data_IF_440823788696
#
_entry.id   IF_440823788696
#
_cell.length_a   1.000
_cell.length_b   1.000
_cell.length_c   1.000
_cell.angle_alpha   90.00
_cell.angle_beta   90.00
_cell.angle_gamma   90.00
#
_symmetry.space_group_name_H-M   'P 1'
#
loop_
_entity.id
_entity.type
_entity.pdbx_description
1 polymer ?
#
# COMPACT_ATOMS: atom_id res chain seq x y z
N UNK A 1 -19.17 12.56 56.32
CA UNK A 1 -18.37 13.43 55.43
C UNK A 1 -17.09 12.69 55.29
N UNK A 2 -16.42 12.06 56.19
CA UNK A 2 -14.96 11.70 55.27
C UNK A 2 -15.33 10.19 54.59
N UNK A 3 -16.85 9.38 54.81
CA UNK A 3 -16.62 8.39 53.65
C UNK A 3 -17.27 8.72 52.68
N UNK A 4 -17.89 9.75 52.38
CA UNK A 4 -18.59 10.23 51.14
C UNK A 4 -17.61 10.47 50.26
N UNK A 5 -16.49 11.80 51.22
CA UNK A 5 -15.32 11.83 50.13
C UNK A 5 -14.16 10.78 49.79
N UNK A 6 -14.34 9.91 50.43
CA UNK A 6 -13.64 8.37 50.02
C UNK A 6 -14.04 7.56 48.91
N UNK A 7 -15.32 7.55 48.68
CA UNK A 7 -15.95 7.32 47.57
C UNK A 7 -16.25 8.06 46.43
N UNK A 8 -16.39 9.60 46.43
CA UNK A 8 -15.51 10.28 45.37
C UNK A 8 -15.13 10.60 44.74
N UNK A 9 -13.57 10.30 45.41
CA UNK A 9 -12.21 9.99 45.25
C UNK A 9 -12.00 9.12 44.49
N UNK A 10 -12.37 7.58 44.98
CA UNK A 10 -12.50 6.21 44.38
C UNK A 10 -13.18 6.23 42.70
N UNK A 11 -14.48 7.03 43.05
CA UNK A 11 -15.18 7.21 41.84
C UNK A 11 -14.86 8.12 40.92
N UNK A 12 -14.11 8.93 41.00
CA UNK A 12 -13.09 9.90 40.23
C UNK A 12 -12.25 8.89 39.74
N UNK A 13 -11.18 8.26 40.35
CA UNK A 13 -10.22 7.75 40.29
C UNK A 13 -10.46 6.11 39.18
N UNK A 14 -11.46 5.91 39.36
CA UNK A 14 -12.09 5.14 38.84
C UNK A 14 -12.25 5.25 36.89
N UNK A 15 -12.67 6.45 36.95
CA UNK A 15 -13.44 7.04 35.85
C UNK A 15 -11.76 7.70 34.82
N UNK A 16 -10.86 7.71 35.52
CA UNK A 16 -9.72 8.56 35.19
C UNK A 16 -9.23 6.71 34.99
N UNK A 17 -9.11 5.70 35.63
CA UNK A 17 -8.22 4.39 35.06
C UNK A 17 -9.13 3.66 33.99
N UNK A 18 -10.53 3.90 34.22
CA UNK A 18 -11.48 3.49 32.61
C UNK A 18 -10.40 4.18 31.44
N UNK A 19 -10.20 5.26 31.49
CA UNK A 19 -9.90 5.75 30.42
C UNK A 19 -8.97 5.40 29.93
N UNK A 20 -7.57 5.73 31.14
CA UNK A 20 -5.96 5.07 30.21
C UNK A 20 -6.77 3.98 30.03
N UNK A 21 -6.98 3.18 30.38
CA UNK A 21 -7.45 1.25 29.76
C UNK A 21 -8.08 1.03 28.68
N UNK A 22 -8.93 2.64 28.27
CA UNK A 22 -9.76 2.65 26.93
C UNK A 22 -8.52 3.56 25.90
N UNK A 23 -8.03 3.94 26.43
CA UNK A 23 -6.79 4.88 25.46
C UNK A 23 -5.70 3.73 25.14
N UNK A 24 -5.39 3.15 25.97
CA UNK A 24 -4.12 1.91 25.68
C UNK A 24 -4.45 0.89 24.57
N UNK A 25 -6.07 0.25 24.90
CA UNK A 25 -6.90 -0.94 24.19
C UNK A 25 -6.64 0.14 22.66
N UNK A 26 -6.86 0.96 22.77
CA UNK A 26 -7.11 2.12 21.19
C UNK A 26 -6.36 1.84 20.38
N UNK A 27 -4.74 2.18 20.89
CA UNK A 27 -3.67 2.18 20.45
C UNK A 27 -3.14 0.49 19.88
N UNK A 28 -3.25 -0.04 21.01
CA UNK A 28 -3.15 -1.83 20.64
C UNK A 28 -3.70 -2.00 19.25
N UNK A 29 -5.36 -1.87 19.48
CA UNK A 29 -6.11 -1.99 18.57
C UNK A 29 -5.65 -1.23 17.04
N UNK A 30 -5.34 -0.13 17.28
CA UNK A 30 -4.85 0.41 15.36
C UNK A 30 -3.58 -0.09 15.46
N UNK A 31 -2.65 -0.60 16.10
CA UNK A 31 -1.25 -0.95 16.00
C UNK A 31 -1.45 -2.50 15.31
N UNK A 32 -2.35 -3.32 15.64
CA UNK A 32 -2.92 -4.51 15.25
C UNK A 32 -3.77 -4.67 13.80
N UNK A 33 -4.46 -3.23 13.88
CA UNK A 33 -4.91 -3.40 12.18
C UNK A 33 -4.01 -2.85 11.53
N UNK A 34 -3.11 -2.18 11.86
CA UNK A 34 -1.86 -1.38 10.57
C UNK A 34 -0.95 -3.05 10.17
N UNK A 35 -0.80 -3.96 11.38
CA UNK A 35 0.28 -5.07 10.95
C UNK A 35 -1.19 -5.63 9.67
N UNK A 36 -2.25 -6.30 10.54
CA UNK A 36 -3.19 -7.16 9.44
C UNK A 36 -3.18 -6.51 7.74
N UNK A 37 -3.13 -5.30 7.97
CA UNK A 37 -3.41 -4.34 6.60
C UNK A 37 -1.84 -4.74 5.69
N UNK A 38 -0.94 -4.53 6.51
CA UNK A 38 0.32 -4.77 5.93
C UNK A 38 0.64 -6.04 5.58
N UNK A 39 0.08 -7.92 6.26
CA UNK A 39 0.33 -8.92 6.39
C UNK A 39 -0.47 -9.54 4.92
N UNK A 40 -1.99 -8.47 4.71
CA UNK A 40 -2.74 -8.66 4.16
C UNK A 40 -2.27 -7.90 2.28
N UNK A 41 -1.43 -7.12 2.92
CA UNK A 41 -0.77 -6.50 1.21
C UNK A 41 0.49 -7.82 0.82
N UNK A 42 1.47 -8.21 1.56
CA UNK A 42 2.28 -9.33 1.31
C UNK A 42 1.45 -10.33 0.97
N UNK A 43 0.65 -10.72 1.24
CA UNK A 43 0.04 -11.93 0.71
C UNK A 43 -0.38 -11.79 -0.13
N UNK A 44 -1.36 -10.53 -1.02
CA UNK A 44 -1.59 -10.34 -2.43
C UNK A 44 0.20 -10.05 -3.00
N UNK A 45 1.30 -9.34 -2.38
CA UNK A 45 2.17 -9.98 -3.63
C UNK A 45 2.37 -11.22 -3.46
N UNK A 46 2.59 -11.83 -2.31
CA UNK A 46 3.51 -13.32 -2.65
C UNK A 46 1.99 -14.00 -3.44
N UNK A 47 0.61 -13.86 -3.71
CA UNK A 47 0.10 -14.56 -4.88
C UNK A 47 0.48 -13.83 -6.35
N UNK A 48 0.59 -12.42 -6.25
CA UNK A 48 1.02 -12.03 -7.66
C UNK A 48 2.10 -12.94 -7.94
N UNK A 49 3.15 -13.14 -7.18
CA UNK A 49 5.03 -14.15 -7.49
C UNK A 49 4.51 -15.17 -7.87
N UNK A 50 3.16 -15.87 -6.86
CA UNK A 50 3.19 -17.10 -7.35
C UNK A 50 2.06 -17.70 -8.50
N UNK A 51 1.90 -16.41 -9.72
CA UNK A 51 1.61 -16.87 -10.75
C UNK A 51 2.73 -16.47 -11.76
N UNK A 52 3.49 -16.49 -11.16
CA UNK A 52 5.01 -16.76 -12.29
C UNK A 52 5.50 -18.18 -12.37
N UNK A 53 5.10 -18.93 -10.90
CA UNK A 53 5.46 -20.13 -10.55
C UNK A 53 4.85 -21.09 -11.26
N UNK A 54 4.10 -21.01 -12.29
CA UNK A 54 3.71 -21.76 -13.41
C UNK A 54 4.13 -21.85 -14.91
N UNK A 55 4.32 -20.33 -15.13
CA UNK A 55 5.38 -20.21 -16.51
C UNK A 55 6.94 -20.27 -16.39
N UNK A 56 7.35 -20.28 -17.24
CA UNK A 56 9.08 -20.22 -17.50
C UNK A 56 9.29 -18.99 -17.55
N UNK A 57 8.23 -17.82 -16.68
CA UNK A 57 8.94 -16.47 -16.46
C UNK A 57 9.35 -16.21 -15.25
N UNK A 58 9.99 -15.09 -15.13
CA UNK A 58 10.25 -14.96 -13.28
C UNK A 58 10.00 -14.12 -13.31
N UNK A 59 8.94 -13.32 -11.61
CA UNK A 59 8.67 -12.42 -11.13
C UNK A 59 9.65 -11.44 -11.17
N UNK A 60 10.93 -12.34 -10.88
CA UNK A 60 12.11 -11.02 -10.47
C UNK A 60 12.70 -10.40 -12.17
N UNK A 61 12.58 -11.46 -13.14
CA UNK A 61 13.12 -11.08 -13.99
C UNK A 61 12.24 -9.79 -15.22
N UNK A 62 10.98 -10.21 -14.35
CA UNK A 62 9.69 -9.32 -14.98
C UNK A 62 10.10 -8.16 -14.43
N UNK A 63 10.29 -7.62 -13.01
CA UNK A 63 10.86 -6.31 -12.20
C UNK A 63 12.01 -5.69 -12.96
N UNK A 64 13.01 -6.47 -12.76
CA UNK A 64 14.51 -5.87 -13.46
C UNK A 64 14.31 -5.42 -14.69
N UNK A 65 13.55 -6.00 -15.67
CA UNK A 65 13.13 -5.87 -17.34
C UNK A 65 12.93 -4.46 -17.12
N UNK A 66 11.46 -4.65 -16.60
CA UNK A 66 10.50 -3.16 -16.50
C UNK A 66 11.64 -2.09 -15.95
N UNK A 67 12.03 -2.27 -15.14
CA UNK A 67 13.61 -1.31 -14.70
C UNK A 67 14.37 -1.01 -15.35
N UNK A 68 14.60 -2.09 -16.17
CA UNK A 68 16.34 -1.65 -17.41
C UNK A 68 15.39 -1.27 -18.50
N UNK A 69 13.90 -1.74 -18.86
CA UNK A 69 13.36 -1.24 -19.90
C UNK A 69 14.20 -2.80 -20.87
N UNK A 70 14.56 -3.57 -20.37
CA UNK A 70 14.87 -4.66 -21.55
C UNK A 70 13.79 -5.92 -21.78
N UNK A 71 13.04 -5.81 -20.53
CA UNK A 71 11.88 -7.06 -20.50
C UNK A 71 11.17 -7.19 -22.03
N UNK A 72 10.55 -8.43 -22.35
CA UNK A 72 10.88 -9.04 -24.03
C UNK A 72 9.78 -9.59 -23.94
N UNK A 73 9.68 -10.51 -23.12
CA UNK A 73 8.13 -11.30 -22.82
C UNK A 73 7.01 -10.43 -22.68
N UNK A 74 5.76 -11.06 -23.74
CA UNK A 74 4.36 -10.12 -23.64
C UNK A 74 3.41 -11.27 -23.18
N UNK A 75 3.71 -11.84 -21.94
CA UNK A 75 2.56 -12.60 -22.15
C UNK A 75 1.49 -13.08 -21.10
N UNK A 76 0.25 -13.07 -21.13
CA UNK A 76 -0.65 -13.06 -19.72
C UNK A 76 -0.67 -12.79 -18.38
N UNK A 77 0.44 -13.81 -17.82
CA UNK A 77 0.72 -13.91 -16.59
C UNK A 77 1.65 -12.14 -16.64
N UNK A 78 2.19 -11.68 -17.06
CA UNK A 78 2.77 -10.53 -17.56
C UNK A 78 1.64 -9.58 -16.83
N UNK A 79 1.19 -9.74 -18.22
CA UNK A 79 0.11 -8.63 -18.39
C UNK A 79 -0.81 -8.11 -16.88
N UNK A 80 -1.28 -9.26 -16.78
CA UNK A 80 -2.26 -9.39 -15.45
C UNK A 80 -1.49 -9.48 -13.78
N UNK A 81 -0.51 -9.21 -13.94
CA UNK A 81 0.72 -9.13 -12.90
C UNK A 81 1.24 -7.53 -13.18
N UNK A 82 1.14 -7.29 -13.87
CA UNK A 82 1.28 -5.59 -14.19
C UNK A 82 -0.01 -5.02 -13.39
N UNK A 83 -1.26 -5.26 -14.15
CA UNK A 83 -3.02 -5.06 -13.23
C UNK A 83 -2.67 -5.04 -11.93
N UNK A 84 -2.64 -6.00 -11.49
CA UNK A 84 -2.36 -6.53 -9.68
C UNK A 84 -1.35 -5.35 -9.32
N UNK A 85 -0.23 -5.35 -9.61
CA UNK A 85 0.62 -4.05 -9.64
C UNK A 85 0.21 -2.89 -9.29
N UNK A 86 -0.69 -2.35 -10.02
CA UNK A 86 -1.46 -0.76 -9.74
C UNK A 86 -2.28 -1.16 -8.72
N UNK A 87 -3.15 -2.36 -8.71
CA UNK A 87 -4.07 -2.37 -7.50
C UNK A 87 -3.51 -2.49 -6.14
N UNK A 88 -2.12 -3.01 -6.23
CA UNK A 88 -1.22 -2.89 -5.36
C UNK A 88 -1.11 -1.47 -4.81
N UNK A 89 -1.04 -0.19 -5.77
CA UNK A 89 -0.21 0.63 -5.47
C UNK A 89 -1.46 1.47 -5.51
N UNK A 90 -2.30 1.33 -5.72
CA UNK A 90 -3.65 2.39 -5.33
C UNK A 90 -3.69 1.99 -3.98
N UNK A 91 -3.79 0.89 -3.37
CA UNK A 91 -4.04 0.59 -1.88
C UNK A 91 -2.59 1.18 -1.36
N UNK A 92 -1.94 1.04 -1.24
CA UNK A 92 -0.83 1.91 -0.90
C UNK A 92 -0.75 2.99 -0.82
N UNK A 93 -1.28 4.14 -2.04
CA UNK A 93 -1.62 5.73 -1.99
C UNK A 93 -2.95 5.88 -0.94
N UNK A 94 -4.06 4.93 -0.79
CA UNK A 94 -4.78 5.19 -0.28
C UNK A 94 -4.29 5.41 1.53
N UNK A 95 -3.18 3.97 1.53
CA UNK A 95 -3.05 3.97 2.72
C UNK A 95 -1.95 5.08 3.63
N UNK A 96 -0.83 5.80 2.40
CA UNK A 96 -0.77 7.34 3.06
C UNK A 96 -1.52 8.27 2.97
N UNK A 97 -2.65 7.92 2.70
CA UNK A 97 -3.37 9.37 2.77
C UNK A 97 -3.75 9.28 3.85
N UNK A 98 -4.30 8.06 4.57
CA UNK A 98 -5.17 8.01 5.56
C UNK A 98 -3.93 7.42 7.05
N UNK A 99 -2.70 8.05 6.46
CA UNK A 99 -1.31 8.16 7.74
C UNK A 99 -1.13 7.07 8.30
N UNK A 100 -1.38 5.75 7.86
CA UNK A 100 -0.86 4.20 7.88
C UNK A 100 0.17 4.14 7.05
N UNK A 101 0.41 4.64 6.62
CA UNK A 101 2.46 4.70 5.81
C UNK A 101 3.13 5.75 6.40
N UNK A 102 4.40 5.46 6.80
CA UNK A 102 5.68 6.19 6.73
C UNK A 102 5.73 6.97 5.67
N UNK A 103 5.61 8.40 5.63
CA UNK A 103 6.43 9.37 4.16
C UNK A 103 7.58 8.79 3.65
N UNK A 104 8.96 8.41 3.89
CA UNK A 104 9.94 7.84 3.30
C UNK A 104 9.64 6.33 2.73
N UNK A 105 8.47 5.61 3.52
CA UNK A 105 7.96 4.61 2.47
C UNK A 105 7.65 4.64 1.25
N UNK A 106 6.81 5.62 1.88
CA UNK A 106 5.40 6.44 0.64
C UNK A 106 6.71 6.53 -0.76
N UNK A 107 7.56 7.22 -0.52
CA UNK A 107 8.23 8.09 -1.00
C UNK A 107 9.18 6.99 -1.93
N UNK A 108 9.63 6.06 -1.50
CA UNK A 108 10.28 4.83 -2.38
C UNK A 108 9.44 4.10 -2.95
N UNK A 109 7.72 3.79 -2.49
CA UNK A 109 7.12 3.26 -3.28
C UNK A 109 6.64 4.84 -4.21
N UNK A 110 6.69 5.34 -4.35
CA UNK A 110 6.27 6.53 -5.57
C UNK A 110 7.77 6.60 -6.41
N UNK A 111 8.86 6.07 -6.11
CA UNK A 111 9.66 6.10 -7.22
C UNK A 111 9.80 4.82 -7.96
N UNK A 112 9.38 3.56 -7.37
CA UNK A 112 8.82 2.22 -7.74
C UNK A 112 7.83 2.50 -8.97
N UNK A 113 6.53 3.29 -8.76
CA UNK A 113 5.49 3.58 -9.26
C UNK A 113 5.61 4.59 -10.05
N UNK A 114 6.76 5.26 -10.83
CA UNK A 114 6.95 5.86 -11.30
C UNK A 114 8.29 5.55 -12.72
N UNK A 115 8.95 4.69 -12.25
CA UNK A 115 9.86 3.40 -13.22
C UNK A 115 8.74 2.77 -13.76
N UNK A 116 7.56 1.77 -13.74
CA UNK A 116 6.74 1.65 -14.19
C UNK A 116 5.65 2.08 -14.99
N UNK A 117 5.57 3.29 -14.22
CA UNK A 117 4.55 4.34 -15.00
C UNK A 117 5.01 4.56 -16.34
N UNK A 118 6.74 5.66 -15.98
CA UNK A 118 7.56 5.40 -17.22
C UNK A 118 7.92 4.63 -18.31
N UNK A 119 7.71 3.58 -17.77
CA UNK A 119 7.60 2.26 -18.99
C UNK A 119 6.86 2.56 -20.28
N UNK A 120 7.11 2.15 -21.19
CA UNK A 120 6.67 2.29 -22.34
C UNK A 120 5.89 0.95 -23.19
N UNK A 121 6.08 0.10 -22.02
CA UNK A 121 6.07 -1.59 -22.36
C UNK A 121 5.34 -1.52 -21.14
N UNK A 122 3.79 -2.18 -21.60
CA UNK A 122 2.46 -2.31 -20.63
C UNK A 122 2.05 -1.04 -20.51
N UNK A 123 1.88 0.17 -21.86
CA UNK A 123 1.37 1.47 -21.24
C UNK A 123 0.05 1.74 -21.43
N UNK A 124 -0.63 0.67 -22.55
CA UNK A 124 -1.93 -0.20 -22.31
C UNK A 124 -2.64 -0.08 -21.40
N UNK A 125 -2.10 -0.98 -20.49
CA UNK A 125 -2.76 -2.08 -19.31
C UNK A 125 -2.24 -0.97 -18.07
N UNK A 126 -1.43 -0.17 -18.15
CA UNK A 126 -1.06 0.78 -16.95
C UNK A 126 -2.34 2.12 -17.31
N UNK A 127 -2.52 2.41 -18.59
CA UNK A 127 -3.92 3.52 -18.72
C UNK A 127 -5.09 2.91 -18.30
N UNK A 128 -5.49 1.94 -18.74
CA UNK A 128 -6.10 1.27 -18.15
C UNK A 128 -6.42 0.64 -16.51
N UNK A 129 -5.58 0.24 -16.12
CA UNK A 129 -5.94 0.43 -14.92
C UNK A 129 -5.63 1.35 -13.99
N UNK A 130 -5.15 2.56 -14.18
CA UNK A 130 -5.35 3.92 -13.62
C UNK A 130 -6.84 5.09 -14.04
N UNK A 131 -7.61 3.89 -14.78
CA UNK A 131 -8.90 4.26 -14.85
C UNK A 131 -9.86 3.59 -13.90
N UNK A 132 -9.35 3.04 -12.95
CA UNK A 132 -9.99 2.00 -11.73
C UNK A 132 -9.43 2.56 -10.64
N UNK A 133 -8.38 3.81 -10.32
CA UNK A 133 -7.60 4.23 -9.25
C UNK A 133 -8.68 5.52 -9.33
N UNK A 134 -7.80 6.04 -7.95
CA UNK A 134 -8.22 7.36 -7.87
C UNK A 134 -7.75 8.69 -8.86
N UNK A 135 -8.02 9.26 -8.88
CA UNK A 135 -7.65 10.82 -10.18
C UNK A 135 -6.56 11.39 -9.49
N UNK A 136 -6.19 11.26 -7.88
CA UNK A 136 -5.12 11.71 -7.39
C UNK A 136 -4.05 11.22 -7.95
N UNK A 137 -3.98 9.74 -7.52
CA UNK A 137 -2.90 9.04 -7.99
C UNK A 137 -2.13 9.13 -9.21
N UNK A 138 -2.98 9.50 -9.99
CA UNK A 138 -2.91 9.68 -11.80
C UNK A 138 -1.99 11.04 -11.72
N UNK A 139 -2.71 12.01 -11.17
CA UNK A 139 -2.45 13.15 -11.20
C UNK A 139 -0.77 13.23 -10.61
N UNK A 140 -0.51 12.82 -9.72
CA UNK A 140 0.63 12.61 -9.04
C UNK A 140 1.74 11.80 -10.17
N UNK A 141 1.29 10.72 -10.50
CA UNK A 141 2.27 10.38 -11.48
C UNK A 141 2.60 11.22 -12.88
N UNK A 142 1.76 11.49 -12.99
CA UNK A 142 1.58 12.96 -14.72
C UNK A 142 2.26 13.71 -13.94
N UNK A 143 2.29 14.18 -13.24
CA UNK A 143 2.85 15.54 -12.46
C UNK A 143 4.72 15.11 -11.97
N UNK A 144 4.82 13.98 -11.78
CA UNK A 144 6.04 13.61 -12.23
C UNK A 144 6.98 13.10 -12.27
N UNK A 145 6.40 12.12 -13.46
CA UNK A 145 6.71 11.50 -14.77
C UNK A 145 7.78 12.56 -15.54
N UNK A 146 8.79 12.26 -15.96
CA UNK A 146 9.87 12.55 -16.65
C UNK A 146 9.81 12.23 -17.98
N UNK A 147 9.22 10.86 -18.59
CA UNK A 147 9.53 10.09 -19.79
C UNK A 147 8.06 10.34 -19.88
N UNK A 148 7.55 10.55 -21.48
CA UNK A 148 5.95 10.62 -22.20
C UNK A 148 6.42 9.73 -23.03
N UNK A 149 5.93 8.40 -23.35
CA UNK A 149 5.97 7.34 -24.40
C UNK A 149 5.46 8.10 -25.65
N UNK A 150 6.01 7.90 -26.54
CA UNK A 150 6.16 8.24 -27.51
C UNK A 150 4.67 7.84 -28.32
#
# INVERSE_FOLDING_TARGET
MSIERIINVIGILGVIGSLIFVGLQMEQSQKIALAAQQQSRTEVLVDIIGGFDEGDSSFVEYISGIVDGTYSEDTTTVRDATWQIWMLYENDFLQYKLGLMDPKVWEAKLSSMLTIYNACKYKDITDLALRFSTAELSEILIKSSENRCP
#
